data_IF_202812860481
#
_entry.id   IF_202812860481
#
_cell.length_a   1.000
_cell.length_b   1.000
_cell.length_c   1.000
_cell.angle_alpha   90.00
_cell.angle_beta   90.00
_cell.angle_gamma   90.00
#
_symmetry.space_group_name_H-M   'P 1'
#
loop_
_entity.id
_entity.type
_entity.pdbx_description
1 polymer ?
#
# COMPACT_ATOMS: atom_id res chain seq x y z
N UNK A 1 -3.00 10.28 19.00
CA UNK A 1 -2.72 9.30 17.95
C UNK A 1 -2.34 10.85 16.22
N UNK A 2 -1.72 10.10 15.64
CA UNK A 2 -1.92 11.23 14.09
C UNK A 2 -2.40 10.21 13.11
N UNK A 3 -3.42 11.03 12.18
CA UNK A 3 -3.99 10.15 11.39
C UNK A 3 -2.98 10.28 9.98
N UNK A 4 -2.44 9.08 9.33
CA UNK A 4 -1.58 8.88 8.25
C UNK A 4 -2.37 8.15 7.00
N UNK A 5 -1.86 9.02 6.17
CA UNK A 5 -2.62 8.30 4.89
C UNK A 5 -1.35 7.26 3.93
N UNK A 6 -1.89 6.31 3.93
CA UNK A 6 -0.72 5.33 3.01
C UNK A 6 -1.42 4.74 1.78
N UNK A 7 -0.65 5.56 1.01
CA UNK A 7 -1.17 4.88 -0.86
C UNK A 7 -0.41 3.89 -1.58
N UNK A 8 -0.22 3.41 -1.91
CA UNK A 8 -0.01 1.74 -2.20
C UNK A 8 -0.65 1.66 -4.16
N UNK A 9 0.69 2.17 -4.54
CA UNK A 9 0.92 1.65 -6.05
C UNK A 9 0.88 0.18 -6.21
N UNK A 10 0.40 -0.55 -6.77
CA UNK A 10 -0.33 -1.75 -7.05
C UNK A 10 -0.77 -2.62 -8.51
N UNK A 11 0.32 -3.44 -8.49
CA UNK A 11 0.23 -3.88 -10.17
C UNK A 11 -0.48 -5.18 -10.17
N UNK A 12 -0.86 -5.77 -10.86
CA UNK A 12 -1.62 -7.16 -11.04
C UNK A 12 -1.58 -7.13 -12.96
N UNK A 13 -2.50 -8.77 -13.08
CA UNK A 13 -2.85 -8.56 -14.61
C UNK A 13 -4.45 -8.89 -14.26
N UNK A 14 -5.13 -8.48 -15.68
CA UNK A 14 -6.50 -8.64 -15.62
C UNK A 14 -6.70 -10.16 -16.33
N UNK A 15 -8.03 -10.13 -16.50
CA UNK A 15 -9.06 -11.30 -17.09
C UNK A 15 -7.95 -11.67 -18.15
N UNK A 16 -7.87 -10.84 -18.97
CA UNK A 16 -7.33 -10.91 -20.29
C UNK A 16 -5.71 -10.52 -20.37
N UNK A 17 -5.53 -11.01 -19.10
CA UNK A 17 -3.55 -11.01 -18.88
C UNK A 17 -2.98 -9.73 -19.79
N UNK A 18 -3.99 -8.84 -19.27
CA UNK A 18 -2.90 -7.28 -19.47
C UNK A 18 -2.84 -6.97 -18.16
N UNK A 19 -1.51 -6.17 -18.05
CA UNK A 19 -0.68 -5.67 -17.03
C UNK A 19 -1.20 -4.56 -16.45
N UNK A 20 -2.22 -4.14 -15.06
CA UNK A 20 -2.54 -3.17 -15.26
C UNK A 20 -2.32 -2.40 -13.98
N UNK A 21 -2.06 -1.29 -13.73
CA UNK A 21 -1.72 -0.27 -12.15
C UNK A 21 -3.02 0.12 -11.70
N UNK A 22 -2.88 0.12 -10.78
CA UNK A 22 -3.79 1.19 -9.76
C UNK A 22 -3.36 1.89 -8.59
N UNK A 23 -4.20 2.45 -7.70
CA UNK A 23 -3.84 3.11 -6.77
C UNK A 23 -4.30 2.61 -5.57
N UNK A 24 -4.35 2.28 -4.50
CA UNK A 24 -5.23 1.72 -2.95
C UNK A 24 -4.34 2.44 -2.07
N UNK A 25 -5.61 3.24 -1.57
CA UNK A 25 -5.28 4.10 -0.14
C UNK A 25 -5.77 4.03 1.07
N UNK A 26 -5.17 3.85 1.91
CA UNK A 26 -5.47 3.52 3.30
C UNK A 26 -5.19 4.11 4.31
N UNK A 27 -6.10 4.64 5.11
CA UNK A 27 -6.17 5.26 6.52
C UNK A 27 -6.03 4.47 8.06
N UNK A 28 -4.84 5.05 8.48
CA UNK A 28 -4.03 4.40 9.76
C UNK A 28 -4.02 5.61 10.55
N UNK A 29 -4.28 5.03 12.52
CA UNK A 29 -4.11 5.82 13.24
C UNK A 29 -2.97 5.63 13.57
N UNK A 30 -1.54 6.07 14.14
CA UNK A 30 -0.62 6.01 14.76
C UNK A 30 0.19 7.04 15.83
N UNK A 31 0.71 6.56 16.78
CA UNK A 31 1.45 7.88 17.57
C UNK A 31 2.64 8.26 16.87
N UNK A 32 3.03 7.73 15.76
CA UNK A 32 4.61 8.26 15.16
C UNK A 32 4.46 7.44 13.75
N UNK A 33 5.52 7.76 13.14
CA UNK A 33 5.85 6.71 11.76
C UNK A 33 6.48 5.68 12.11
N UNK A 34 7.18 5.14 13.14
CA UNK A 34 7.66 4.27 13.54
C UNK A 34 6.56 3.30 13.77
N UNK A 35 6.14 4.12 14.69
CA UNK A 35 4.48 2.81 15.08
C UNK A 35 3.77 2.06 13.95
N UNK A 36 3.44 3.18 12.82
CA UNK A 36 2.89 3.03 11.61
C UNK A 36 3.79 1.86 10.65
N UNK A 37 4.88 1.85 10.67
CA UNK A 37 5.74 0.88 10.36
C UNK A 37 5.33 -0.84 10.81
N UNK A 38 5.24 -0.59 12.28
CA UNK A 38 4.71 -1.57 12.93
C UNK A 38 3.68 -1.86 12.15
N UNK A 39 2.64 -1.44 11.99
CA UNK A 39 1.24 -1.55 11.81
C UNK A 39 1.31 -2.15 10.42
N UNK A 40 2.07 -1.68 9.52
CA UNK A 40 2.06 -2.27 8.11
C UNK A 40 2.98 -3.52 8.03
N UNK A 41 4.02 -3.33 8.71
CA UNK A 41 4.70 -5.12 8.98
C UNK A 41 4.07 -5.62 9.17
N UNK A 42 3.11 -6.01 10.51
CA UNK A 42 2.48 -7.06 10.91
C UNK A 42 0.73 -7.64 9.42
N UNK A 43 0.69 -6.20 9.28
CA UNK A 43 -0.79 -6.46 8.31
C UNK A 43 0.25 -7.21 6.91
N UNK A 44 0.87 -6.96 6.81
CA UNK A 44 1.58 -7.43 5.69
C UNK A 44 2.57 -8.69 5.67
N UNK A 45 2.91 -9.28 7.27
CA UNK A 45 2.95 -10.67 7.76
C UNK A 45 1.90 -11.50 7.85
N UNK A 46 0.91 -11.02 8.45
CA UNK A 46 -0.58 -11.83 8.35
C UNK A 46 -1.46 -11.50 7.38
N UNK A 47 -1.21 -11.29 6.31
CA UNK A 47 -2.14 -10.60 5.30
C UNK A 47 -3.57 -10.08 5.19
N UNK A 48 -3.48 -8.81 6.65
CA UNK A 48 -4.85 -8.82 6.28
C UNK A 48 -4.75 -7.37 5.77
N UNK A 49 -3.63 -6.58 5.18
CA UNK A 49 -3.63 -6.00 4.34
C UNK A 49 -3.84 -6.13 2.41
N UNK A 50 -3.27 -7.67 2.24
CA UNK A 50 -3.67 -7.98 1.16
C UNK A 50 -5.39 -7.46 0.58
N UNK A 51 -6.53 -8.03 1.37
CA UNK A 51 -7.71 -8.04 0.64
C UNK A 51 -7.86 -6.14 0.95
N UNK A 52 -7.06 -5.41 1.59
CA UNK A 52 -7.62 -4.16 1.60
C UNK A 52 -7.36 -3.51 0.57
N UNK A 53 -5.77 -4.02 -0.47
CA UNK A 53 -5.21 -3.86 -1.34
C UNK A 53 -5.86 -4.26 -2.95
N UNK A 54 -7.06 -4.86 -2.89
CA UNK A 54 -7.59 -5.57 -3.91
C UNK A 54 -8.72 -4.54 -4.45
N UNK A 55 -8.04 -4.25 -6.10
CA UNK A 55 -9.24 -3.85 -6.74
C UNK A 55 -10.14 -4.50 -7.60
N UNK A 56 -11.08 -4.22 -8.24
CA UNK A 56 -12.17 -4.19 -9.10
C UNK A 56 -11.16 -4.98 -10.27
N UNK A 57 -10.37 -3.98 -11.07
CA UNK A 57 -9.50 -4.07 -11.97
C UNK A 57 -8.54 -4.91 -12.25
N UNK A 58 -8.54 -5.69 -10.88
CA UNK A 58 -7.40 -6.59 -10.61
C UNK A 58 -7.99 -7.77 -10.03
N UNK A 59 -7.41 -8.89 -10.93
CA UNK A 59 -7.88 -10.16 -10.09
C UNK A 59 -6.62 -11.15 -9.69
N UNK A 60 -6.51 -11.63 -8.84
CA UNK A 60 -5.69 -12.73 -8.42
C UNK A 60 -4.38 -11.64 -7.72
N UNK A 61 -3.31 -11.90 -7.71
CA UNK A 61 -2.03 -11.64 -6.77
C UNK A 61 -2.06 -10.08 -7.36
N UNK A 62 -1.73 -9.47 -6.23
CA UNK A 62 -1.04 -7.91 -6.11
C UNK A 62 0.29 -7.88 -6.00
N UNK A 63 0.78 -7.03 -6.40
CA UNK A 63 1.71 -6.60 -6.35
C UNK A 63 2.44 -5.29 -5.64
N UNK A 64 2.73 -5.06 -4.87
CA UNK A 64 3.23 -3.76 -3.96
C UNK A 64 4.57 -3.01 -5.28
N UNK A 65 4.07 -1.52 -5.67
CA UNK A 65 5.36 -1.12 -6.67
C UNK A 65 5.82 0.19 -5.73
N UNK A 66 4.87 0.78 -5.13
CA UNK A 66 5.95 1.82 -4.38
C UNK A 66 4.65 1.98 -3.36
N UNK A 67 4.99 2.55 -1.84
CA UNK A 67 4.29 2.71 -0.91
C UNK A 67 4.89 4.50 -0.56
N UNK A 68 3.48 5.20 -0.73
CA UNK A 68 3.75 6.80 0.01
C UNK A 68 2.83 7.08 1.71
N UNK A 69 3.63 7.83 2.40
CA UNK A 69 3.11 7.72 3.13
C UNK A 69 3.05 9.47 3.47
N UNK A 70 1.53 9.88 3.69
CA UNK A 70 1.15 11.45 4.08
C UNK A 70 0.64 11.68 5.40
N UNK A 71 1.16 12.46 6.07
CA UNK A 71 0.70 12.44 7.48
C UNK A 71 -0.64 13.52 7.33
N UNK A 72 -0.99 13.92 8.30
CA UNK A 72 -2.19 14.51 8.83
C UNK A 72 -2.35 16.01 7.90
N UNK A 73 -1.32 16.40 7.92
CA UNK A 73 -1.09 18.04 7.33
C UNK A 73 -1.54 17.97 5.45
N UNK A 74 -1.13 16.28 4.95
CA UNK A 74 -1.22 15.61 3.37
C UNK A 74 0.34 15.98 2.97
N UNK A 75 1.44 16.33 3.99
CA UNK A 75 3.14 16.26 3.44
C UNK A 75 3.62 14.79 3.38
N UNK A 76 4.28 14.53 2.40
CA UNK A 76 4.67 13.14 2.43
C UNK A 76 5.77 12.71 3.44
N UNK A 77 5.67 11.76 4.02
CA UNK A 77 6.84 11.79 5.46
C UNK A 77 7.68 10.30 4.78
N UNK A 78 7.21 9.78 3.83
CA UNK A 78 7.82 8.66 3.23
C UNK A 78 7.29 8.22 2.05
N UNK A 79 8.81 7.52 1.43
CA UNK A 79 8.30 7.02 -0.23
C UNK A 79 9.45 5.84 -0.29
N UNK A 80 8.53 4.85 -0.76
CA UNK A 80 9.89 3.64 -0.87
C UNK A 80 9.13 2.88 -2.52
N UNK A 81 10.10 2.66 -2.82
CA UNK A 81 10.01 1.75 -3.94
C UNK A 81 10.00 0.29 -4.19
N UNK A 82 9.28 -0.82 -4.63
CA UNK A 82 9.68 -1.92 -4.71
C UNK A 82 10.94 -1.89 -5.84
N UNK A 83 11.75 -2.95 -5.16
CA UNK A 83 12.56 -3.46 -6.16
C UNK A 83 12.56 -4.51 -7.22
N UNK A 84 11.27 -5.04 -7.16
CA UNK A 84 11.34 -6.81 -7.42
C UNK A 84 11.90 -6.00 -9.53
N UNK A 85 12.48 -7.35 -9.58
CA UNK A 85 12.76 -7.56 -10.80
C UNK A 85 14.35 -6.87 -10.64
N UNK A 86 14.50 -6.32 -9.99
CA UNK A 86 16.38 -5.15 -9.96
C UNK A 86 17.24 -6.85 -9.75
#
# INVERSE_FOLDING_TARGET
MQAYNVFYLVSGDDEENQHISDTATLSFDAEDLDALFEILQKGEEDGSIQPKLETIAIEGDIRIECVLIYDAEGKEVFRKYSSVGQ
#
